data_IF_587889245506
#
_entry.id   IF_587889245506
#
_cell.length_a   1.000
_cell.length_b   1.000
_cell.length_c   1.000
_cell.angle_alpha   90.00
_cell.angle_beta   90.00
_cell.angle_gamma   90.00
#
_symmetry.space_group_name_H-M   'P 1'
#
loop_
_entity.id
_entity.type
_entity.pdbx_description
1 polymer ?
#
# COMPACT_ATOMS: atom_id res chain seq x y z
N UNK A 1 -12.85 8.95 -12.77
CA UNK A 1 -13.10 7.89 -12.03
C UNK A 1 -14.59 7.59 -11.04
N UNK A 2 -14.85 6.63 -11.01
CA UNK A 2 -16.09 6.53 -10.32
C UNK A 2 -15.73 5.51 -8.61
N UNK A 3 -15.92 6.22 -7.77
CA UNK A 3 -15.88 5.68 -6.59
C UNK A 3 -16.48 3.94 -6.18
N UNK A 4 -17.14 3.96 -6.93
CA UNK A 4 -18.37 2.65 -6.60
C UNK A 4 -16.88 1.79 -7.54
N UNK A 5 -16.11 1.97 -8.90
CA UNK A 5 -15.33 0.93 -8.84
C UNK A 5 -14.22 0.64 -7.96
N UNK A 6 -13.75 1.25 -7.27
CA UNK A 6 -13.17 1.43 -6.56
C UNK A 6 -13.33 0.02 -4.77
N UNK A 7 -14.78 0.24 -4.60
CA UNK A 7 -15.34 -0.03 -3.91
C UNK A 7 -15.57 -1.56 -4.21
N UNK A 8 -16.07 -1.90 -5.58
CA UNK A 8 -15.84 -3.14 -6.39
C UNK A 8 -14.31 -4.16 -5.89
N UNK A 9 -13.95 -3.43 -5.47
CA UNK A 9 -12.18 -3.83 -5.04
C UNK A 9 -11.84 -4.02 -3.62
N UNK A 10 -12.50 -3.10 -2.81
CA UNK A 10 -11.99 -2.72 -1.36
C UNK A 10 -13.56 -1.73 -1.00
N UNK A 11 -14.36 -2.79 -0.64
CA UNK A 11 -15.54 -2.17 0.08
C UNK A 11 -15.42 -0.52 1.22
N UNK A 12 -14.41 -0.85 2.05
CA UNK A 12 -14.00 0.32 3.02
C UNK A 12 -13.82 1.24 2.40
N UNK A 13 -13.79 1.50 1.41
CA UNK A 13 -12.88 3.10 0.64
C UNK A 13 -14.21 3.58 0.67
N UNK A 14 -14.64 4.55 1.27
CA UNK A 14 -15.36 5.88 1.95
C UNK A 14 -15.59 7.11 0.59
N UNK A 15 -14.43 7.89 0.78
CA UNK A 15 -14.06 8.68 -0.24
C UNK A 15 -12.92 8.62 -0.82
N UNK A 16 -13.10 9.07 -1.95
CA UNK A 16 -11.43 9.75 -2.64
C UNK A 16 -10.55 11.18 -2.33
N UNK A 17 -9.77 11.27 -1.91
CA UNK A 17 -8.91 12.33 -0.78
C UNK A 17 -7.75 13.07 -2.45
N UNK A 18 -7.46 12.13 -3.38
CA UNK A 18 -6.12 12.59 -4.38
C UNK A 18 -6.12 11.44 -4.79
N UNK A 19 -5.83 12.08 -6.22
CA UNK A 19 -5.92 11.47 -7.55
C UNK A 19 -4.08 11.42 -7.96
N UNK A 20 -3.39 10.35 -8.43
CA UNK A 20 -2.60 10.34 -9.95
C UNK A 20 -2.77 10.40 -10.80
N UNK A 21 -2.79 10.51 -12.13
CA UNK A 21 -2.83 9.90 -13.46
C UNK A 21 -2.34 8.67 -13.57
N UNK A 22 -1.04 8.79 -12.90
CA UNK A 22 -0.26 7.15 -13.21
C UNK A 22 0.68 7.36 -12.51
N UNK A 23 0.92 6.13 -11.85
CA UNK A 23 2.13 5.53 -11.00
C UNK A 23 2.11 3.89 -11.76
N UNK A 24 3.47 3.66 -11.19
CA UNK A 24 4.14 2.44 -11.14
C UNK A 24 5.03 1.84 -9.66
N UNK A 25 4.41 0.49 -9.76
CA UNK A 25 4.77 0.03 -8.12
C UNK A 25 6.10 -0.58 -8.75
N UNK A 26 6.97 -0.48 -7.27
CA UNK A 26 8.48 -0.71 -7.25
C UNK A 26 8.49 -1.16 -5.61
N UNK A 27 9.48 -2.06 -5.38
CA UNK A 27 9.65 -2.57 -4.73
C UNK A 27 11.55 -2.76 -4.05
N UNK A 28 11.94 -2.60 -3.09
CA UNK A 28 13.19 -2.55 -2.48
C UNK A 28 13.96 -3.93 -2.50
N UNK A 29 14.43 -4.57 -2.68
CA UNK A 29 15.35 -5.64 -1.83
C UNK A 29 16.18 -4.81 -1.10
N UNK A 30 16.21 -5.13 -0.08
CA UNK A 30 17.38 -5.04 0.97
C UNK A 30 18.82 -5.48 0.98
N UNK A 31 19.22 -6.98 0.41
CA UNK A 31 20.28 -7.24 -0.28
C UNK A 31 20.76 -6.41 -1.46
N UNK A 32 20.02 -6.16 -2.96
CA UNK A 32 20.38 -5.84 -4.07
C UNK A 32 20.72 -3.95 -3.78
N UNK A 33 20.12 -3.08 -2.73
CA UNK A 33 20.44 -2.15 -2.65
C UNK A 33 19.29 -0.80 -3.58
N UNK A 34 18.83 -1.73 -5.01
CA UNK A 34 18.17 -1.24 -5.86
C UNK A 34 16.51 -1.65 -5.81
N UNK A 35 15.79 -0.57 -6.55
CA UNK A 35 14.34 -0.59 -7.11
C UNK A 35 13.83 -1.83 -8.00
N UNK A 36 13.58 -2.34 -7.57
CA UNK A 36 12.89 -4.17 -8.75
C UNK A 36 11.10 -3.59 -8.53
N UNK A 37 11.49 -3.06 -10.36
CA UNK A 37 9.63 -2.94 -10.82
C UNK A 37 9.36 -5.01 -10.64
N UNK A 38 8.05 -4.79 -10.60
CA UNK A 38 6.81 -5.98 -10.27
C UNK A 38 7.30 -6.60 -11.72
N UNK A 39 6.88 -7.90 -11.93
CA UNK A 39 6.88 -8.31 -13.20
C UNK A 39 5.56 -9.40 -12.81
N UNK A 40 4.72 -9.28 -13.52
CA UNK A 40 4.18 -8.56 -14.72
C UNK A 40 4.06 -7.04 -14.36
N UNK A 41 4.47 -6.17 -15.04
CA UNK A 41 4.27 -4.77 -14.22
C UNK A 41 3.32 -4.40 -14.05
N UNK A 42 2.88 -3.46 -12.55
CA UNK A 42 1.61 -2.79 -11.93
C UNK A 42 1.96 -1.45 -12.35
N UNK A 43 0.89 -0.73 -13.11
CA UNK A 43 1.14 0.36 -13.31
C UNK A 43 -0.35 0.89 -13.35
N UNK A 44 -0.81 2.02 -13.19
CA UNK A 44 -2.54 2.64 -13.35
C UNK A 44 -2.24 3.99 -12.74
N UNK A 45 -3.52 3.69 -12.24
CA UNK A 45 -4.27 5.32 -12.08
C UNK A 45 -4.20 5.09 -10.26
N UNK A 46 -3.36 5.83 -9.32
CA UNK A 46 -3.44 5.73 -7.98
C UNK A 46 -4.59 6.82 -7.22
N UNK A 47 -4.84 6.31 -6.07
CA UNK A 47 -5.68 6.86 -5.33
C UNK A 47 -5.51 6.92 -4.10
N UNK A 48 -5.41 8.06 -3.20
CA UNK A 48 -4.99 8.16 -1.73
C UNK A 48 -6.87 8.04 -1.37
N UNK A 49 -7.32 7.18 -0.66
CA UNK A 49 -8.68 6.81 -0.59
C UNK A 49 -8.78 6.85 1.02
N UNK A 50 -10.04 7.64 1.99
CA UNK A 50 -10.55 7.21 3.12
C UNK A 50 -11.27 6.24 2.95
N UNK A 51 -11.07 5.55 4.56
CA UNK A 51 -11.73 3.97 4.56
C UNK A 51 -12.65 4.52 5.45
N UNK A 52 -13.42 3.54 6.21
CA UNK A 52 -14.51 3.35 6.92
C UNK A 52 -13.37 2.69 8.18
N UNK A 53 -13.44 3.78 9.40
CA UNK A 53 -12.89 3.59 11.06
C UNK A 53 -12.73 2.62 11.38
N UNK A 54 -11.61 1.81 11.92
CA UNK A 54 -11.63 0.52 12.59
C UNK A 54 -12.19 0.75 14.02
N UNK A 55 -12.76 -0.31 14.44
CA UNK A 55 -13.44 0.45 15.45
C UNK A 55 -12.65 -1.01 16.42
N UNK A 56 -11.62 -0.51 17.24
CA UNK A 56 -11.42 -1.44 18.49
C UNK A 56 -11.65 -1.26 19.68
N UNK A 57 -12.53 -2.18 20.06
CA UNK A 57 -13.37 -1.95 21.58
C UNK A 57 -14.15 -0.41 21.40
N UNK A 58 -13.77 0.18 22.57
CA UNK A 58 -14.26 1.49 22.90
C UNK A 58 -13.08 2.68 22.05
N UNK A 59 -12.29 2.46 20.85
CA UNK A 59 -11.53 3.85 20.47
C UNK A 59 -11.82 3.25 18.54
N UNK A 60 -11.96 4.59 18.08
CA UNK A 60 -12.03 4.82 16.59
C UNK A 60 -11.28 5.20 16.27
N UNK A 61 -10.57 4.59 14.86
CA UNK A 61 -8.80 4.46 14.36
C UNK A 61 -9.43 5.09 13.08
N UNK A 62 -9.01 6.16 12.42
CA UNK A 62 -9.36 6.49 11.07
C UNK A 62 -8.32 6.02 10.27
N UNK A 63 -9.40 5.53 9.10
CA UNK A 63 -8.09 4.83 8.08
C UNK A 63 -8.06 5.41 6.58
N UNK A 64 -7.13 5.59 5.91
CA UNK A 64 -6.63 5.53 4.64
C UNK A 64 -5.85 4.57 3.97
N UNK A 65 -6.43 4.61 2.81
CA UNK A 65 -5.50 3.56 1.46
C UNK A 65 -4.75 4.39 0.40
N UNK A 66 -3.48 4.01 -0.24
CA UNK A 66 -3.13 4.30 -1.42
C UNK A 66 -3.66 2.90 -2.30
N UNK A 67 -4.73 2.67 -2.89
CA UNK A 67 -5.07 2.32 -3.97
C UNK A 67 -4.48 2.36 -5.57
N UNK A 68 -3.85 1.60 -5.93
CA UNK A 68 -3.57 1.51 -7.55
C UNK A 68 -4.68 0.29 -8.57
N UNK A 69 -5.25 1.18 -9.46
CA UNK A 69 -5.72 0.45 -10.45
C UNK A 69 -5.53 0.52 -11.30
N UNK A 70 -5.05 -1.11 -11.38
CA UNK A 70 -3.94 -1.74 -12.63
C UNK A 70 -4.48 -1.34 -13.71
N UNK A 71 -3.73 -0.91 -14.69
CA UNK A 71 -4.25 -0.82 -16.46
C UNK A 71 -4.00 -1.54 -17.09
N UNK A 72 -2.77 -2.74 -17.11
CA UNK A 72 -2.46 -3.77 -17.90
C UNK A 72 -2.75 -5.48 -17.16
N UNK A 73 -3.45 -5.17 -15.78
CA UNK A 73 -4.20 -6.77 -15.49
C UNK A 73 -5.33 -6.12 -14.21
N UNK A 74 -5.49 -7.47 -14.02
CA UNK A 74 -6.32 -7.33 -12.58
C UNK A 74 -6.01 -7.12 -11.27
N UNK A 75 -4.48 -6.96 -11.07
CA UNK A 75 -3.95 -7.46 -10.08
C UNK A 75 -3.75 -5.64 -9.66
N UNK A 76 -4.47 -5.52 -8.53
CA UNK A 76 -4.38 -3.94 -7.93
C UNK A 76 -3.85 -4.27 -6.96
N UNK A 77 -3.25 -2.43 -6.69
CA UNK A 77 -2.42 -2.84 -5.20
C UNK A 77 -3.44 -1.81 -3.94
N UNK A 78 -3.51 -2.39 -2.91
CA UNK A 78 -4.05 -1.50 -2.00
C UNK A 78 -3.19 -1.81 -0.33
N UNK A 79 -2.76 -0.31 -0.11
CA UNK A 79 -2.12 -0.47 1.05
C UNK A 79 -2.32 0.35 2.04
N UNK A 80 -2.51 -0.22 2.64
CA UNK A 80 -3.39 0.77 4.21
C UNK A 80 -2.31 1.23 4.92
N UNK A 81 -2.45 2.39 5.18
CA UNK A 81 -1.55 3.30 5.47
C UNK A 81 -1.48 3.36 7.15
N UNK A 82 -2.53 2.56 7.75
CA UNK A 82 -1.78 2.28 9.31
C UNK A 82 -1.15 0.84 9.33
N UNK A 83 -0.94 0.47 8.21
CA UNK A 83 0.24 -0.73 8.22
C UNK A 83 1.69 -0.25 8.28
N UNK A 84 1.77 1.16 7.25
CA UNK A 84 3.08 1.73 7.20
C UNK A 84 3.73 2.37 8.05
N UNK A 85 5.10 1.76 8.23
CA UNK A 85 5.97 1.89 9.34
C UNK A 85 6.32 3.45 9.02
N UNK A 86 7.01 3.87 7.91
CA UNK A 86 7.27 4.69 7.09
C UNK A 86 7.33 5.16 6.07
N UNK A 87 6.64 6.58 5.51
CA UNK A 87 6.71 7.02 4.54
C UNK A 87 7.08 8.39 4.14
N UNK A 88 7.75 8.52 2.87
CA UNK A 88 8.77 9.63 2.25
C UNK A 88 7.94 9.69 0.89
N UNK A 89 8.63 10.93 0.79
CA UNK A 89 8.71 11.01 -1.13
C UNK A 89 10.38 11.58 -1.32
N UNK A 90 10.70 10.68 -2.38
CA UNK A 90 11.94 11.04 -2.75
C UNK A 90 12.21 10.70 -4.23
N UNK A 91 12.50 12.25 -4.42
CA UNK A 91 12.59 12.83 -6.42
C UNK A 91 11.06 12.31 -6.52
N UNK A 92 10.14 12.13 -6.29
CA UNK A 92 9.04 11.82 -7.20
C UNK A 92 8.20 10.77 -6.80
N UNK A 93 9.03 10.31 -6.15
CA UNK A 93 8.27 8.52 -5.46
C UNK A 93 8.01 8.89 -4.20
N UNK A 94 6.81 8.05 -3.99
CA UNK A 94 6.46 7.88 -2.50
C UNK A 94 7.11 6.56 -2.02
N UNK A 95 8.01 6.64 -1.13
CA UNK A 95 8.47 5.09 -0.21
C UNK A 95 7.57 4.92 0.59
N UNK A 96 6.91 3.34 0.89
CA UNK A 96 6.07 3.04 2.28
C UNK A 96 6.72 1.80 2.76
N UNK A 97 7.10 2.20 3.82
CA UNK A 97 8.07 0.67 4.87
C UNK A 97 6.92 -0.12 5.28
N UNK A 98 6.98 -0.94 4.94
CA UNK A 98 6.30 -2.29 5.00
C UNK A 98 6.86 -3.36 6.52
N UNK A 99 6.41 -3.40 7.22
CA UNK A 99 6.72 -4.30 9.16
C UNK A 99 6.41 -5.53 8.14
N UNK A 100 7.35 -6.46 8.22
CA UNK A 100 7.47 -7.75 8.32
C UNK A 100 7.61 -8.90 9.58
N UNK A 101 6.71 -9.52 9.76
CA UNK A 101 6.75 -9.85 11.09
C UNK A 101 7.83 -10.78 11.22
N UNK A 102 8.56 -11.84 9.96
CA UNK A 102 9.65 -12.40 10.19
C UNK A 102 11.12 -11.58 10.60
N UNK A 103 11.12 -10.08 10.24
CA UNK A 103 11.96 -9.51 10.42
C UNK A 103 12.13 -8.73 12.10
N UNK A 104 11.00 -9.20 12.98
CA UNK A 104 10.85 -9.40 14.41
C UNK A 104 11.48 -10.29 15.01
N UNK A 105 12.24 -11.78 14.47
CA UNK A 105 13.00 -12.24 14.91
C UNK A 105 14.64 -11.85 15.24
N UNK A 106 15.40 -11.07 16.16
CA UNK A 106 16.15 -10.59 16.48
C UNK A 106 17.31 -11.53 15.92
N UNK A 107 18.18 -10.84 15.19
CA UNK A 107 19.21 -11.74 14.38
C UNK A 107 19.98 -12.50 15.54
N UNK A 108 20.74 -13.35 15.46
CA UNK A 108 21.27 -13.83 17.11
C UNK A 108 22.61 -13.29 17.52
N UNK A 109 22.75 -12.35 17.47
CA UNK A 109 23.28 -11.02 18.16
C UNK A 109 22.42 -9.59 18.57
N UNK A 110 21.35 -10.09 18.47
CA UNK A 110 20.11 -8.58 18.86
C UNK A 110 20.82 -7.39 18.26
N UNK A 111 21.45 -7.62 17.47
CA UNK A 111 21.47 -5.93 15.86
C UNK A 111 20.17 -5.84 15.55
N UNK A 112 19.51 -5.39 15.47
CA UNK A 112 18.31 -4.86 14.61
C UNK A 112 18.68 -5.13 13.35
N UNK A 113 18.59 -6.04 12.23
CA UNK A 113 19.08 -6.22 11.04
C UNK A 113 18.29 -5.05 10.45
N UNK A 114 18.93 -3.75 10.01
CA UNK A 114 18.68 -3.08 8.88
C UNK A 114 18.31 -3.42 7.75
N UNK A 115 18.42 -4.94 7.74
CA UNK A 115 18.09 -5.38 6.09
C UNK A 115 16.90 -5.85 5.99
N UNK A 116 15.92 -6.27 7.04
CA UNK A 116 14.36 -6.72 6.98
C UNK A 116 13.54 -6.09 6.11
N UNK A 117 13.15 -4.64 5.92
CA UNK A 117 12.00 -3.49 6.14
C UNK A 117 12.36 -3.83 4.34
N UNK A 118 10.80 -4.44 4.44
CA UNK A 118 10.81 -3.94 2.61
C UNK A 118 9.67 -2.71 2.67
N UNK A 119 10.34 -1.78 1.14
CA UNK A 119 9.89 -0.82 0.67
C UNK A 119 9.32 -0.61 -0.07
N UNK A 120 7.90 -0.38 -0.36
CA UNK A 120 7.25 -0.17 -1.40
C UNK A 120 7.54 1.45 -2.38
N UNK A 121 8.11 1.37 -3.14
CA UNK A 121 8.10 2.09 -4.32
C UNK A 121 6.67 2.63 -5.10
N UNK A 122 5.90 3.96 -5.16
CA UNK A 122 5.00 4.27 -5.77
C UNK A 122 5.28 5.31 -7.01
N UNK A 123 6.19 5.09 -7.89
CA UNK A 123 6.70 6.20 -8.95
C UNK A 123 5.26 7.09 -9.60
N UNK A 124 5.31 8.11 -9.80
CA UNK A 124 4.50 9.04 -10.61
C UNK A 124 4.87 9.39 -11.31
N UNK A 125 4.16 8.98 -12.66
CA UNK A 125 4.49 9.92 -14.14
C UNK A 125 3.88 10.83 -14.28
N UNK A 126 4.35 11.67 -14.78
CA UNK A 126 3.40 12.81 -15.12
C UNK A 126 3.45 14.39 -14.39
N UNK A 127 4.46 14.17 -13.16
CA UNK A 127 4.50 15.36 -12.25
C UNK A 127 5.07 16.71 -13.70
N UNK A 128 5.13 16.72 -14.53
CA UNK A 128 6.13 17.49 -15.33
C UNK A 128 5.61 19.25 -15.11
N UNK A 129 6.23 19.73 -14.34
CA UNK A 129 7.34 20.90 -14.88
C UNK A 129 6.58 21.59 -16.16
N UNK A 130 6.05 22.67 -15.95
CA UNK A 130 5.54 24.00 -16.69
C UNK A 130 5.74 23.56 -18.46
N UNK A 131 5.42 22.60 -19.10
CA UNK A 131 5.11 22.42 -20.12
C UNK A 131 4.29 23.76 -20.84
N UNK A 132 4.44 25.08 -21.79
CA UNK A 132 3.77 25.81 -22.33
C UNK A 132 3.54 24.86 -23.19
N UNK A 133 2.20 24.61 -23.30
CA UNK A 133 1.51 23.62 -24.28
C UNK A 133 -0.61 23.34 -23.41
N UNK A 134 -1.28 24.10 -23.87
CA UNK A 134 -2.86 24.01 -23.86
C UNK A 134 -3.39 23.26 -22.71
N UNK A 135 -4.35 23.84 -21.93
CA UNK A 135 -5.76 23.00 -22.19
C UNK A 135 -5.79 22.53 -20.84
N UNK A 136 -5.63 21.88 -20.35
CA UNK A 136 -5.81 20.72 -19.20
C UNK A 136 -4.85 21.06 -17.42
N UNK A 137 -5.47 22.57 -17.04
CA UNK A 137 -4.65 22.64 -15.67
C UNK A 137 -5.95 22.40 -14.56
N UNK A 138 -5.75 20.81 -14.55
CA UNK A 138 -6.61 20.26 -12.87
C UNK A 138 -4.47 20.73 -12.32
N UNK A 139 -5.47 20.80 -10.70
CA UNK A 139 -3.91 20.53 -9.59
C UNK A 139 -3.06 19.24 -9.84
N UNK A 140 -2.07 19.61 -10.28
CA UNK A 140 -1.26 18.43 -10.35
C UNK A 140 -1.14 17.09 -9.36
N UNK A 141 -1.25 16.39 -8.79
CA UNK A 141 -1.20 15.27 -8.18
C UNK A 141 0.41 15.65 -7.20
N UNK A 142 0.33 16.01 -5.68
CA UNK A 142 1.33 16.57 -5.07
C UNK A 142 1.31 15.52 -3.77
N UNK A 143 2.70 14.22 -4.48
CA UNK A 143 3.25 13.28 -3.18
C UNK A 143 2.89 13.45 -2.19
N UNK A 144 3.35 14.84 -1.35
CA UNK A 144 3.38 15.05 0.01
C UNK A 144 2.09 14.85 0.52
N UNK A 145 0.78 14.39 -0.18
CA UNK A 145 -0.81 14.02 0.00
C UNK A 145 -0.72 12.71 0.80
N UNK A 146 0.49 11.79 0.13
CA UNK A 146 0.39 10.82 0.72
C UNK A 146 0.80 10.70 2.58
N UNK A 147 1.61 11.28 2.54
CA UNK A 147 2.69 11.35 3.43
C UNK A 147 1.98 12.09 4.59
N UNK A 148 1.43 13.35 4.31
CA UNK A 148 0.77 14.26 5.50
C UNK A 148 -0.40 13.27 6.03
N UNK A 149 -1.11 12.61 4.94
CA UNK A 149 -2.34 11.85 5.38
C UNK A 149 -1.92 10.60 6.02
N UNK A 150 -0.61 9.88 5.72
CA UNK A 150 0.00 8.66 6.42
C UNK A 150 0.07 9.65 8.31
N UNK A 151 0.70 10.40 8.29
CA UNK A 151 1.22 11.24 9.15
C UNK A 151 -0.10 11.40 10.53
N UNK A 152 -1.10 11.94 9.66
CA UNK A 152 -2.35 12.22 10.59
C UNK A 152 -3.56 10.94 11.02
N UNK A 153 -3.04 9.28 10.44
CA UNK A 153 -2.97 8.37 10.39
C UNK A 153 -2.31 7.78 11.91
N UNK A 154 -0.98 7.96 12.01
CA UNK A 154 -0.34 7.38 12.82
C UNK A 154 -0.63 8.44 14.11
N UNK A 155 -0.33 9.39 13.76
CA UNK A 155 -0.81 10.52 14.68
C UNK A 155 -2.19 10.10 15.47
N UNK A 156 -3.10 9.78 14.72
CA UNK A 156 -4.33 9.22 15.52
C UNK A 156 -4.51 8.03 16.42
N UNK A 157 -3.58 7.10 15.99
CA UNK A 157 -3.22 5.95 16.00
C UNK A 157 -2.45 6.16 17.74
N UNK A 158 -1.07 6.69 17.91
CA UNK A 158 -0.86 6.62 19.29
C UNK A 158 -1.39 7.87 19.93
N UNK A 159 -2.66 8.65 19.62
CA UNK A 159 -3.30 9.38 20.85
C UNK A 159 -4.37 8.72 21.03
N UNK A 160 -4.70 7.79 20.40
CA UNK A 160 -5.81 6.53 20.84
C UNK A 160 -5.23 5.05 21.59
N UNK A 161 -4.25 4.88 21.35
CA UNK A 161 -3.97 3.76 21.81
C UNK A 161 -2.47 3.68 22.49
N UNK A 162 -2.14 4.67 22.32
CA UNK A 162 -0.99 5.21 22.96
C UNK A 162 0.81 4.33 22.58
N UNK A 163 2.12 5.20 22.93
CA UNK A 163 3.00 4.32 21.60
C UNK A 163 3.57 3.42 22.20
N UNK A 164 3.29 2.86 23.21
CA UNK A 164 4.01 1.41 24.11
C UNK A 164 2.92 0.15 22.91
N UNK A 165 1.59 0.48 22.88
CA UNK A 165 0.54 -0.64 22.36
C UNK A 165 0.67 -0.20 20.86
N UNK A 166 1.47 0.59 20.34
CA UNK A 166 1.40 0.46 19.19
C UNK A 166 2.52 -0.31 18.25
N UNK A 167 3.54 -1.04 18.66
CA UNK A 167 4.01 -1.90 18.22
C UNK A 167 3.30 -3.30 18.42
N UNK A 168 2.56 -3.69 19.50
CA UNK A 168 1.30 -4.73 19.22
C UNK A 168 0.30 -4.50 18.66
N UNK A 169 0.23 -3.07 17.98
CA UNK A 169 -1.03 -2.46 16.75
C UNK A 169 -1.32 -3.44 15.98
N UNK A 170 -0.57 -4.31 15.32
CA UNK A 170 -0.53 -5.44 14.19
C UNK A 170 -1.79 -6.06 14.29
N UNK A 171 -1.60 -6.83 15.82
CA UNK A 171 -2.38 -7.66 16.03
C UNK A 171 -3.82 -7.26 16.03
N UNK A 172 -4.09 -5.97 16.78
CA UNK A 172 -5.23 -5.47 17.20
C UNK A 172 -5.92 -4.80 15.75
N UNK A 173 -5.17 -4.43 14.63
CA UNK A 173 -5.62 -3.99 13.40
C UNK A 173 -6.02 -5.12 12.19
N UNK A 174 -5.18 -6.61 12.71
CA UNK A 174 -5.86 -7.61 12.01
C UNK A 174 -7.01 -7.47 12.53
N UNK A 175 -7.20 -8.22 13.55
CA UNK A 175 -8.65 -8.49 14.69
C UNK A 175 -9.32 -7.23 14.45
N UNK A 176 -9.20 -5.74 13.99
CA UNK A 176 -10.50 -5.33 13.70
C UNK A 176 -10.84 -5.08 12.51
N UNK A 177 -9.39 -5.61 11.38
CA UNK A 177 -10.06 -5.75 9.78
C UNK A 177 -10.80 -6.90 9.90
N UNK A 178 -10.37 -8.09 10.48
CA UNK A 178 -11.65 -9.23 10.32
C UNK A 178 -13.08 -9.15 11.09
N UNK A 179 -13.06 -8.00 12.00
CA UNK A 179 -14.34 -7.38 12.92
C UNK A 179 -15.39 -6.65 11.54
N UNK A 180 -14.53 -5.87 10.89
CA UNK A 180 -15.08 -5.05 9.68
C UNK A 180 -15.67 -6.11 8.52
N UNK A 181 -14.77 -6.74 8.31
CA UNK A 181 -15.09 -7.60 7.26
C UNK A 181 -16.63 -9.04 7.72
N UNK A 182 -16.36 -9.02 9.18
CA UNK A 182 -17.43 -9.79 9.65
C UNK A 182 -18.44 -9.01 9.85
N UNK A 183 -18.46 -8.03 10.05
CA UNK A 183 -19.52 -6.80 9.69
C UNK A 183 -19.97 -6.50 8.21
N UNK A 184 -19.32 -6.39 7.24
CA UNK A 184 -19.75 -6.94 5.77
C UNK A 184 -20.47 -7.62 5.57
N UNK A 185 -19.89 -8.74 6.00
CA UNK A 185 -20.59 -10.05 5.43
C UNK A 185 -22.07 -9.95 6.01
N UNK A 186 -21.97 -9.92 7.66
CA UNK A 186 -23.79 -9.30 8.36
C UNK A 186 -24.81 -8.46 7.54
N UNK A 187 -24.10 -7.62 6.32
CA UNK A 187 -24.67 -6.86 5.42
C UNK A 187 -24.91 -7.41 4.25
N UNK A 188 -24.53 -8.82 3.91
CA UNK A 188 -24.97 -9.53 2.61
C UNK A 188 -23.49 -8.59 1.56
N UNK A 189 -22.84 -7.99 1.88
CA UNK A 189 -21.23 -7.39 1.08
C UNK A 189 -20.76 -8.34 1.21
N UNK A 190 -19.75 -8.47 -0.01
CA UNK A 190 -18.31 -8.92 -0.40
C UNK A 190 -17.91 -8.61 0.78
N UNK A 191 -16.89 -9.13 1.72
CA UNK A 191 -15.86 -7.84 2.66
C UNK A 191 -14.25 -7.75 1.94
N UNK A 192 -15.06 -8.65 0.82
CA UNK A 192 -12.64 -8.73 -0.33
C UNK A 192 -13.27 -8.24 -1.48
N UNK A 193 -14.92 -7.21 -1.73
CA UNK A 193 -15.72 -6.75 -2.71
C UNK A 193 -15.85 -7.95 -3.75
N UNK A 194 -16.97 -7.10 -4.46
CA UNK A 194 -17.84 -7.57 -5.73
C UNK A 194 -16.97 -8.25 -6.52
N UNK A 195 -15.77 -7.59 -7.36
CA UNK A 195 -15.10 -8.07 -8.36
C UNK A 195 -14.42 -8.89 -7.85
N UNK A 196 -14.06 -9.48 -6.39
CA UNK A 196 -13.22 -10.49 -6.36
C UNK A 196 -13.66 -12.00 -6.33
N UNK A 197 -15.37 -12.04 -6.67
CA UNK A 197 -16.04 -13.22 -6.81
C UNK A 197 -15.43 -13.41 -8.69
N UNK A 198 -15.01 -12.88 -9.29
CA UNK A 198 -14.81 -12.39 -11.00
C UNK A 198 -13.29 -13.09 -10.91
N UNK A 199 -12.42 -11.84 -10.10
CA UNK A 199 -10.84 -11.71 -10.81
C UNK A 199 -9.69 -12.40 -9.64
N UNK A 200 -10.57 -12.67 -8.34
CA UNK A 200 -9.90 -13.52 -7.14
C UNK A 200 -9.37 -12.55 -5.86
N UNK A 201 -9.27 -13.00 -5.19
CA UNK A 201 -8.83 -11.99 -3.95
C UNK A 201 -7.33 -10.63 -4.19
N UNK A 202 -7.50 -9.50 -3.35
CA UNK A 202 -6.24 -8.56 -4.10
C UNK A 202 -5.19 -9.00 -3.26
N UNK A 203 -3.65 -9.29 -3.63
CA UNK A 203 -2.85 -9.58 -3.34
C UNK A 203 -2.58 -8.54 -1.86
N UNK A 204 -2.50 -8.97 -0.86
CA UNK A 204 -2.51 -8.17 0.19
C UNK A 204 -0.58 -7.77 0.20
N UNK A 205 0.04 -6.36 0.80
CA UNK A 205 1.16 -5.78 0.72
C UNK A 205 1.84 -6.62 0.67
N UNK A 206 1.87 -8.02 1.73
CA UNK A 206 2.93 -9.31 1.94
C UNK A 206 3.47 -9.86 0.49
N UNK A 207 2.32 -10.16 0.54
CA UNK A 207 1.84 -11.29 -1.06
C UNK A 207 2.19 -10.66 -2.01
N UNK A 208 1.99 -9.02 -2.08
CA UNK A 208 2.85 -8.53 -3.04
C UNK A 208 4.13 -8.08 -3.20
N UNK A 209 5.06 -7.78 -1.92
CA UNK A 209 6.70 -7.75 -1.85
C UNK A 209 6.66 -9.48 -2.14
N UNK A 210 6.24 -10.71 -1.67
CA UNK A 210 6.64 -11.67 -1.96
C UNK A 210 7.13 -11.97 -3.37
N UNK A 211 5.89 -11.45 -4.10
CA UNK A 211 5.99 -11.65 -5.63
C UNK A 211 6.94 -11.00 -6.30
N UNK A 212 6.73 -9.73 -5.91
CA UNK A 212 7.82 -8.87 -6.42
C UNK A 212 9.33 -9.11 -6.15
N UNK A 213 9.61 -9.34 -4.98
CA UNK A 213 10.81 -10.02 -4.89
C UNK A 213 11.28 -11.60 -5.33
N UNK A 214 10.55 -12.16 -5.03
CA UNK A 214 10.78 -13.79 -5.11
C UNK A 214 10.85 -14.12 -6.69
N UNK A 215 10.85 -13.17 -7.55
CA UNK A 215 10.93 -13.22 -9.16
C UNK A 215 12.80 -13.24 -9.06
N UNK A 216 13.45 -12.63 -8.13
CA UNK A 216 14.90 -12.51 -8.31
C UNK A 216 15.50 -13.44 -8.06
N UNK A 217 15.24 -14.24 -7.08
CA UNK A 217 15.75 -15.47 -6.92
C UNK A 217 15.73 -17.10 -7.87
N UNK A 218 14.73 -16.89 -8.90
CA UNK A 218 14.68 -17.54 -10.46
C UNK A 218 15.75 -16.92 -11.69
N UNK A 219 16.42 -15.87 -11.39
CA UNK A 219 17.20 -15.72 -12.85
C UNK A 219 18.17 -16.09 -12.64
N UNK A 220 18.83 -16.67 -12.15
CA UNK A 220 20.33 -17.13 -12.24
C UNK A 220 20.80 -18.55 -12.82
N UNK A 221 21.24 -18.80 -13.79
CA UNK A 221 21.97 -20.01 -14.47
C UNK A 221 20.74 -20.05 -15.98
N UNK A 222 20.90 -19.58 -16.59
CA UNK A 222 20.64 -19.16 -17.77
C UNK A 222 22.17 -19.27 -18.69
N UNK A 223 23.03 -20.37 -18.46
CA UNK A 223 24.60 -20.62 -19.01
C UNK A 223 24.49 -20.34 -20.87
N UNK A 224 24.92 -19.21 -20.96
CA UNK A 224 25.60 -19.37 -22.29
C UNK A 224 26.86 -19.85 -22.63
N UNK A 225 26.28 -20.68 -23.12
CA UNK A 225 27.71 -21.78 -23.32
C UNK A 225 27.04 -22.44 -24.40
N UNK A 226 27.95 -21.45 -25.68
CA UNK A 226 28.23 -21.61 -27.26
C UNK A 226 28.84 -20.91 -28.14
#
# INVERSE_FOLDING_TARGET
MNLRVLQCYEPTIRSIEAVAASSVVYAINGEAGGWIKADPQIEGTLFLCEQEPLKIEEFVLPRACVFVLNRKGLMNVVVDLARVCKAEVLGGLITLGIENEETMSKGPDGTNGASGQQVLGLWIHGNGTTGSGSGMSGPLFDPDVVVRRWQAVQVAMVNTLGSSQLLDTMGFLDTAATMAKVKLTGLGLNPDGIATTAVGPQPNVKELMAMVLGQTSGRGLGQEGL
#
